data_IF_036115949465
#
_entry.id   IF_036115949465
#
_cell.length_a   1.000
_cell.length_b   1.000
_cell.length_c   1.000
_cell.angle_alpha   90.00
_cell.angle_beta   90.00
_cell.angle_gamma   90.00
#
_symmetry.space_group_name_H-M   'P 1'
#
loop_
_entity.id
_entity.type
_entity.pdbx_description
1 polymer ?
#
# COMPACT_ATOMS: atom_id res chain seq x y z
N UNK A 1 -65.16 16.61 -22.92
CA UNK A 1 -64.75 15.65 -23.99
C UNK A 1 -63.26 16.66 -24.38
N UNK A 2 -62.34 16.02 -23.90
CA UNK A 2 -61.21 14.85 -24.95
C UNK A 2 -60.71 15.71 -26.33
N UNK A 3 -59.71 15.91 -26.21
CA UNK A 3 -58.47 14.84 -26.49
C UNK A 3 -57.78 15.22 -26.52
N UNK A 4 -56.63 14.71 -25.99
CA UNK A 4 -54.18 15.03 -25.93
C UNK A 4 -54.23 14.86 -27.90
N UNK A 5 -53.18 15.30 -27.93
CA UNK A 5 -51.96 14.76 -28.72
C UNK A 5 -50.49 15.31 -28.23
N UNK A 6 -49.74 14.58 -27.50
CA UNK A 6 -47.91 15.29 -27.37
C UNK A 6 -47.84 15.20 -29.17
N UNK A 7 -46.31 16.49 -29.11
CA UNK A 7 -45.37 15.93 -29.65
C UNK A 7 -43.99 16.42 -29.14
N UNK A 8 -43.39 16.27 -28.72
CA UNK A 8 -42.07 16.61 -27.79
C UNK A 8 -41.23 16.37 -29.43
N UNK A 9 -40.40 18.00 -29.93
CA UNK A 9 -39.29 17.30 -30.06
C UNK A 9 -37.90 17.94 -29.68
N UNK A 10 -37.25 16.87 -29.47
CA UNK A 10 -35.89 17.04 -29.03
C UNK A 10 -35.20 17.56 -30.33
N UNK A 11 -34.65 18.60 -30.06
CA UNK A 11 -33.76 18.81 -31.13
C UNK A 11 -31.76 18.10 -30.43
N UNK A 12 -31.88 17.02 -30.86
CA UNK A 12 -30.33 16.42 -30.25
C UNK A 12 -29.02 17.36 -30.90
N UNK A 13 -28.59 18.08 -29.80
CA UNK A 13 -27.11 18.50 -30.33
C UNK A 13 -26.40 17.56 -29.70
N UNK A 14 -25.76 16.99 -30.81
CA UNK A 14 -25.00 15.73 -31.43
C UNK A 14 -23.43 16.32 -30.23
N UNK A 15 -22.78 17.03 -29.82
CA UNK A 15 -21.73 16.93 -29.21
C UNK A 15 -20.90 15.58 -28.99
N UNK A 16 -20.24 15.22 -30.11
CA UNK A 16 -19.67 13.92 -29.90
C UNK A 16 -18.18 14.61 -29.66
N UNK A 17 -17.72 15.24 -29.07
CA UNK A 17 -15.95 15.00 -28.55
C UNK A 17 -15.75 15.48 -26.94
N UNK A 18 -15.99 14.08 -26.45
CA UNK A 18 -14.88 13.86 -25.82
C UNK A 18 -13.99 14.07 -25.86
N UNK A 19 -13.48 15.33 -25.46
CA UNK A 19 -11.83 15.44 -25.86
C UNK A 19 -11.45 14.20 -24.09
N UNK A 20 -11.04 13.68 -24.94
CA UNK A 20 -9.96 12.99 -23.77
C UNK A 20 -9.03 14.27 -23.03
N UNK A 21 -9.39 14.69 -21.82
CA UNK A 21 -9.26 15.58 -21.21
C UNK A 21 -7.88 14.47 -20.27
N UNK A 22 -6.84 14.58 -20.86
CA UNK A 22 -5.78 14.25 -19.99
C UNK A 22 -5.71 14.72 -18.88
N UNK A 23 -5.94 13.97 -17.50
CA UNK A 23 -5.91 14.70 -16.67
C UNK A 23 -4.29 14.15 -16.39
N UNK A 24 -3.54 14.91 -16.72
CA UNK A 24 -1.89 15.16 -16.43
C UNK A 24 -1.89 15.14 -14.95
N UNK A 25 -2.06 14.61 -13.88
CA UNK A 25 -1.94 14.53 -12.28
C UNK A 25 -0.40 14.68 -12.19
N UNK A 26 0.57 15.62 -12.41
CA UNK A 26 1.74 15.17 -11.83
C UNK A 26 2.09 15.21 -10.26
N UNK A 27 1.31 15.44 -9.52
CA UNK A 27 1.48 15.44 -8.10
C UNK A 27 0.13 14.39 -7.33
N UNK A 28 0.34 13.62 -6.24
CA UNK A 28 -1.35 13.39 -5.40
C UNK A 28 -1.66 14.37 -4.94
N UNK A 29 -3.08 14.93 -4.91
CA UNK A 29 -3.91 15.61 -4.12
C UNK A 29 -3.61 14.88 -2.47
N UNK A 30 -3.81 15.53 -1.60
CA UNK A 30 -3.62 15.44 0.10
C UNK A 30 -4.60 14.47 0.55
N UNK A 31 -5.61 14.20 -0.09
CA UNK A 31 -6.37 12.73 0.09
C UNK A 31 -5.61 11.67 -0.51
N UNK A 32 -5.45 11.71 -1.74
CA UNK A 32 -4.67 10.56 -2.29
C UNK A 32 -2.99 10.12 -2.09
N UNK A 33 -2.46 11.15 -0.97
CA UNK A 33 -1.22 11.24 -0.52
C UNK A 33 -1.38 9.16 0.49
N UNK A 34 -0.48 8.68 0.40
CA UNK A 34 -0.19 7.64 0.91
C UNK A 34 -0.28 7.42 2.53
N UNK A 35 -0.99 7.07 2.90
CA UNK A 35 -1.49 6.93 4.79
C UNK A 35 -0.45 6.55 5.47
N UNK A 36 1.00 6.88 5.76
CA UNK A 36 1.75 6.20 6.94
C UNK A 36 1.74 5.80 7.47
N UNK A 37 0.52 6.09 8.87
CA UNK A 37 -0.23 5.54 9.96
C UNK A 37 -0.46 4.07 9.63
N UNK A 38 -1.59 4.16 8.90
CA UNK A 38 -2.47 3.07 8.05
C UNK A 38 -1.38 1.49 8.42
N UNK A 39 -0.31 1.93 7.23
CA UNK A 39 0.75 1.43 6.68
C UNK A 39 1.59 0.76 7.84
N UNK A 40 2.09 1.80 9.26
CA UNK A 40 2.74 1.00 10.07
C UNK A 40 1.62 -0.12 10.89
N UNK A 41 0.44 0.57 11.13
CA UNK A 41 -0.86 0.13 11.92
C UNK A 41 -0.72 -1.88 10.79
N UNK A 42 -1.04 -1.35 9.84
CA UNK A 42 -1.29 -2.84 9.12
C UNK A 42 0.27 -3.70 9.41
N UNK A 43 1.24 -3.34 9.07
CA UNK A 43 2.55 -3.90 9.55
C UNK A 43 2.75 -4.38 11.23
N UNK A 44 2.52 -3.80 11.90
CA UNK A 44 2.45 -4.32 13.18
C UNK A 44 1.31 -5.51 13.78
N UNK A 45 0.26 -5.00 13.06
CA UNK A 45 -1.08 -6.14 13.08
C UNK A 45 -0.53 -7.64 12.73
N UNK A 46 0.00 -7.36 11.31
CA UNK A 46 0.42 -8.63 10.63
C UNK A 46 1.86 -9.32 11.55
N UNK A 47 2.40 -8.45 11.81
CA UNK A 47 3.77 -9.22 12.73
C UNK A 47 3.18 -10.11 14.09
N UNK A 48 2.28 -9.37 14.73
CA UNK A 48 2.04 -9.56 15.85
C UNK A 48 1.31 -10.97 15.91
N UNK A 49 0.13 -10.95 14.84
CA UNK A 49 -0.49 -12.20 14.01
C UNK A 49 -0.09 -13.39 14.18
N UNK A 50 1.47 -13.28 13.40
CA UNK A 50 2.22 -14.64 12.47
C UNK A 50 3.27 -14.30 13.70
N UNK A 51 3.70 -13.94 14.28
CA UNK A 51 4.99 -14.08 15.21
C UNK A 51 5.14 -14.14 16.69
N UNK A 52 4.19 -13.80 17.36
CA UNK A 52 3.49 -13.72 18.76
C UNK A 52 4.02 -15.02 19.49
N UNK A 53 3.01 -16.18 18.89
CA UNK A 53 3.32 -17.68 19.66
C UNK A 53 4.15 -18.46 18.33
N UNK A 54 5.22 -17.86 18.20
CA UNK A 54 6.34 -18.77 16.81
C UNK A 54 7.46 -18.64 17.61
N UNK A 55 8.10 -19.67 17.74
CA UNK A 55 9.80 -20.21 17.47
C UNK A 55 10.56 -19.97 16.14
N UNK A 56 11.48 -19.84 16.12
CA UNK A 56 12.50 -19.67 15.08
C UNK A 56 12.69 -20.58 14.46
N UNK A 57 12.45 -20.95 13.53
CA UNK A 57 12.84 -22.38 12.32
C UNK A 57 13.29 -21.76 11.10
N UNK A 58 14.20 -21.97 10.83
CA UNK A 58 14.84 -21.74 9.46
C UNK A 58 14.33 -22.48 8.45
N UNK A 59 13.91 -23.26 8.52
CA UNK A 59 12.97 -23.91 7.78
C UNK A 59 11.47 -23.10 6.88
N UNK A 60 11.40 -22.47 8.22
CA UNK A 60 9.97 -21.75 8.07
C UNK A 60 10.21 -20.31 7.69
N UNK A 61 11.40 -19.96 8.16
CA UNK A 61 12.12 -18.37 8.25
C UNK A 61 11.81 -17.44 6.73
N UNK A 62 11.88 -18.68 5.79
CA UNK A 62 11.56 -18.30 3.97
C UNK A 62 10.28 -18.11 4.07
N UNK A 63 9.17 -18.94 4.03
CA UNK A 63 7.91 -19.34 3.83
C UNK A 63 7.32 -18.11 4.70
N UNK A 64 7.64 -17.94 6.01
CA UNK A 64 7.06 -16.76 6.75
C UNK A 64 7.34 -15.60 6.42
N UNK A 65 8.37 -15.09 6.22
CA UNK A 65 8.85 -13.98 5.70
C UNK A 65 8.26 -13.71 4.01
N UNK A 66 7.92 -14.29 3.19
CA UNK A 66 7.33 -13.88 2.11
C UNK A 66 5.85 -13.86 2.29
N UNK A 67 5.28 -15.28 3.63
CA UNK A 67 3.78 -14.86 3.35
C UNK A 67 3.31 -13.43 4.17
N UNK A 68 4.24 -12.73 5.16
CA UNK A 68 4.15 -11.81 5.63
C UNK A 68 4.34 -10.66 4.97
N UNK A 69 5.21 -10.53 4.41
CA UNK A 69 5.29 -10.11 2.77
C UNK A 69 4.11 -9.58 2.34
N UNK A 70 3.37 -10.53 1.86
CA UNK A 70 2.32 -10.89 0.83
C UNK A 70 1.35 -10.15 1.07
N UNK A 71 0.94 -10.46 2.50
CA UNK A 71 -0.09 -10.16 3.37
C UNK A 71 -0.17 -8.31 3.58
N UNK A 72 0.96 -7.78 4.36
CA UNK A 72 1.45 -6.71 4.51
C UNK A 72 1.05 -5.51 3.13
N UNK A 73 1.49 -6.17 2.02
CA UNK A 73 1.02 -6.00 0.44
C UNK A 73 -0.12 -5.87 0.10
N UNK A 74 -1.39 -7.20 0.56
CA UNK A 74 -2.42 -7.28 0.17
C UNK A 74 -3.63 -5.97 0.98
N UNK A 75 -3.44 -6.02 2.49
CA UNK A 75 -3.59 -5.25 3.14
C UNK A 75 -3.88 -3.77 2.75
N UNK A 76 -2.38 -3.17 2.09
CA UNK A 76 -2.43 -2.04 1.32
C UNK A 76 -2.08 -2.07 0.28
N UNK A 77 -3.04 -2.84 -0.37
CA UNK A 77 -2.78 -2.55 -2.05
C UNK A 77 -4.48 -1.77 -2.18
N UNK A 78 -5.41 -1.97 -1.04
CA UNK A 78 -6.67 -1.27 -1.25
C UNK A 78 -6.57 0.25 -1.04
N UNK A 79 -5.65 0.64 -0.53
CA UNK A 79 -5.00 2.26 -0.12
C UNK A 79 -4.27 3.00 -1.38
N UNK A 80 -3.87 1.84 -2.29
CA UNK A 80 -3.23 2.17 -3.17
C UNK A 80 -3.91 1.78 -4.88
N UNK A 81 -5.24 1.56 -4.47
CA UNK A 81 -6.61 1.22 -5.79
C UNK A 81 -6.87 2.38 -6.72
N UNK A 82 -7.01 3.80 -5.91
CA UNK A 82 -7.16 5.13 -6.16
C UNK A 82 -6.32 5.84 -6.45
N UNK A 83 -4.69 5.48 -6.31
CA UNK A 83 -3.67 6.33 -5.99
C UNK A 83 -2.36 5.56 -6.93
N UNK A 84 -2.37 6.58 -7.65
CA UNK A 84 -0.95 6.01 -8.42
C UNK A 84 0.14 5.45 -7.76
N UNK A 85 0.47 4.99 -6.78
CA UNK A 85 1.70 4.45 -5.96
C UNK A 85 1.52 3.63 -6.18
N UNK A 86 3.13 2.82 -6.51
CA UNK A 86 3.77 1.53 -6.57
C UNK A 86 4.46 1.31 -5.21
N UNK A 87 3.79 -0.24 -4.59
CA UNK A 87 4.49 -0.44 -3.28
C UNK A 87 5.08 -1.86 -3.09
N UNK A 88 6.56 -1.32 -2.42
CA UNK A 88 7.46 -2.45 -2.42
C UNK A 88 7.64 -3.11 -0.81
N UNK A 89 7.43 -4.19 -0.41
CA UNK A 89 7.68 -4.84 0.47
C UNK A 89 8.82 -5.26 1.08
N UNK A 90 9.74 -5.07 2.05
CA UNK A 90 10.63 -5.93 2.40
C UNK A 90 10.45 -6.28 3.91
N UNK A 91 10.74 -7.46 4.13
CA UNK A 91 11.00 -8.12 5.80
C UNK A 91 11.96 -9.09 5.50
N UNK A 92 12.55 -8.47 6.83
CA UNK A 92 13.81 -9.41 7.26
C UNK A 92 13.38 -9.68 8.47
N UNK A 93 13.61 -11.11 8.67
CA UNK A 93 13.15 -12.07 9.78
C UNK A 93 14.26 -12.96 10.01
N UNK A 94 15.03 -13.57 11.09
CA UNK A 94 15.91 -13.92 11.66
C UNK A 94 16.32 -14.19 13.17
N UNK A 95 16.86 -14.75 13.82
CA UNK A 95 16.76 -15.60 15.27
C UNK A 95 17.22 -14.58 16.22
N UNK A 96 17.45 -14.59 17.44
CA UNK A 96 17.37 -13.83 18.52
C UNK A 96 18.42 -14.71 19.34
N UNK A 97 20.27 -14.65 18.93
CA UNK A 97 20.57 -15.27 19.61
C UNK A 97 21.79 -14.53 20.49
N UNK A 98 21.04 -13.43 21.09
CA UNK A 98 22.04 -12.53 22.07
C UNK A 98 23.31 -11.30 20.64
N UNK A 99 22.96 -11.46 19.58
CA UNK A 99 23.99 -10.58 18.69
C UNK A 99 22.56 -9.58 18.67
N UNK A 100 23.19 -8.33 18.34
CA UNK A 100 22.32 -7.40 17.88
C UNK A 100 22.35 -6.99 16.39
N UNK A 101 21.21 -6.80 16.14
CA UNK A 101 20.95 -6.59 14.24
C UNK A 101 20.30 -4.67 13.93
N UNK A 102 20.93 -4.50 13.10
CA UNK A 102 20.63 -2.92 12.92
C UNK A 102 20.57 -3.15 11.69
N UNK A 103 19.32 -2.01 11.28
CA UNK A 103 18.76 -2.60 9.73
C UNK A 103 17.93 -0.84 9.31
N UNK A 104 18.68 -0.50 8.20
CA UNK A 104 18.34 0.77 7.48
C UNK A 104 18.12 0.85 6.34
N UNK A 105 18.01 1.93 5.42
CA UNK A 105 17.57 2.20 3.95
C UNK A 105 17.70 3.30 3.87
N UNK A 106 18.24 3.66 2.82
CA UNK A 106 18.79 4.91 2.09
C UNK A 106 17.91 4.88 0.80
N UNK A 107 17.27 5.81 0.49
CA UNK A 107 16.27 6.17 -0.82
C UNK A 107 16.44 7.35 -1.90
N UNK A 108 16.69 7.23 -2.81
CA UNK A 108 16.63 8.61 -3.44
C UNK A 108 15.12 8.84 -4.17
N UNK A 109 14.78 9.57 -4.03
CA UNK A 109 13.16 9.89 -4.03
C UNK A 109 12.47 11.02 -4.35
N UNK A 110 11.22 11.32 -4.89
CA UNK A 110 10.70 12.87 -4.41
C UNK A 110 10.28 12.62 -3.16
N UNK A 111 10.15 13.49 -1.96
CA UNK A 111 10.21 14.20 -0.77
C UNK A 111 8.79 14.58 -0.22
N UNK A 112 7.58 14.92 -1.26
CA UNK A 112 6.43 15.61 -1.41
C UNK A 112 5.51 14.42 -1.61
N UNK A 113 5.92 13.45 -2.49
CA UNK A 113 5.22 12.49 -2.91
C UNK A 113 5.45 10.76 -2.08
N UNK A 114 6.81 10.66 -2.23
CA UNK A 114 7.21 9.30 -2.28
C UNK A 114 6.95 9.04 -0.29
N UNK A 115 7.20 8.44 -0.15
CA UNK A 115 7.14 7.09 1.33
C UNK A 115 7.85 6.05 2.03
N UNK A 116 7.95 6.30 3.60
CA UNK A 116 8.26 4.93 4.21
C UNK A 116 7.47 4.91 5.46
N UNK A 117 6.68 3.42 5.44
CA UNK A 117 6.62 3.16 6.51
C UNK A 117 7.55 1.78 7.03
N UNK A 118 8.25 1.83 8.17
CA UNK A 118 8.55 0.04 8.84
C UNK A 118 8.20 0.10 10.30
N UNK A 119 8.11 -1.15 10.69
CA UNK A 119 8.21 -1.79 12.03
C UNK A 119 8.68 -2.64 12.55
N UNK A 120 9.14 -3.06 13.94
CA UNK A 120 10.24 -4.05 14.41
C UNK A 120 8.81 -4.98 15.13
N UNK A 121 9.17 -6.25 14.96
CA UNK A 121 8.55 -7.31 16.01
C UNK A 121 9.79 -7.90 16.53
N UNK A 122 9.93 -8.06 18.36
CA UNK A 122 10.54 -8.80 18.93
C UNK A 122 10.12 -9.79 19.99
N UNK A 123 10.21 -11.33 19.73
CA UNK A 123 9.94 -12.21 20.55
C UNK A 123 11.38 -12.60 20.81
N UNK A 124 11.65 -13.62 22.23
CA UNK A 124 12.62 -13.95 23.12
C UNK A 124 13.67 -15.16 22.09
N UNK A 125 12.46 -15.26 20.83
CA UNK A 125 13.78 -16.16 19.62
C UNK A 125 13.11 -15.59 18.52
N UNK A 126 13.05 -14.50 18.52
CA UNK A 126 12.29 -14.19 16.68
C UNK A 126 13.24 -12.48 16.62
N UNK A 127 13.90 -11.78 15.73
CA UNK A 127 13.62 -10.29 15.15
C UNK A 127 13.11 -10.66 13.88
N UNK A 128 11.97 -9.75 13.63
CA UNK A 128 11.50 -9.31 12.25
C UNK A 128 11.51 -7.98 12.41
N UNK A 129 11.82 -7.42 10.98
CA UNK A 129 11.70 -5.98 10.32
C UNK A 129 11.22 -5.83 9.08
N UNK A 130 9.55 -5.28 9.24
CA UNK A 130 9.17 -4.87 7.94
C UNK A 130 9.22 -3.58 7.31
N UNK A 131 9.37 -3.17 6.33
CA UNK A 131 9.75 -1.67 5.71
C UNK A 131 8.76 -1.90 4.51
N UNK A 132 7.77 -1.02 3.84
CA UNK A 132 6.71 -0.51 3.10
C UNK A 132 7.12 0.58 2.72
N UNK A 133 7.53 0.73 1.01
CA UNK A 133 8.28 1.84 0.47
C UNK A 133 6.73 2.11 -0.72
N UNK A 134 6.30 3.22 -0.55
CA UNK A 134 5.31 3.52 -1.40
C UNK A 134 5.90 5.04 -2.80
N UNK A 135 5.87 4.63 -3.75
CA UNK A 135 6.53 5.62 -5.27
C UNK A 135 5.63 5.94 -5.72
N UNK A 136 5.45 7.00 -6.11
CA UNK A 136 4.70 7.95 -7.01
C UNK A 136 4.81 7.72 -8.21
N UNK A 137 3.45 6.67 -8.88
CA UNK A 137 3.98 6.59 -10.48
C UNK A 137 3.59 8.01 -11.23
N UNK A 138 4.52 8.97 -11.69
CA UNK A 138 4.35 10.18 -12.49
C UNK A 138 3.40 9.55 -13.69
#
# INVERSE_FOLDING_TARGET
MSTKLEVKNEVAVNDNNKSHVHNFQIRPTHNQKFKTHLAKEAIQETLLKHLKDKEYSQIQAEVLSKTIASEIKDRLKDQCLDTRYKLMVQVVLGERHGAGTKVGARCIWDADTDTQASDQFLNETIFCMAAVFAVYFY
#
